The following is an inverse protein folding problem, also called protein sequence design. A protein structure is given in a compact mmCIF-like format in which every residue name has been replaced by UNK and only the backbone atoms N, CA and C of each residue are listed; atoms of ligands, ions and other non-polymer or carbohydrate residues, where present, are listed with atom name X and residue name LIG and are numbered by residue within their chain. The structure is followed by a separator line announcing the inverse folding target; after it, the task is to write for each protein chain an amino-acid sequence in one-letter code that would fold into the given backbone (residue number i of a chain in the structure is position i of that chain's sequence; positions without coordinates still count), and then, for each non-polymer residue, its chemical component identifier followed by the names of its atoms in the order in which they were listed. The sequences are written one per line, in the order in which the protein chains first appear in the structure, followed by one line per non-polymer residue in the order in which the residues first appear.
data_IF_158434148768
#
_entry.id   IF_158434148768
#
_cell.length_a   1.000
_cell.length_b   1.000
_cell.length_c   1.000
_cell.angle_alpha   90.00
_cell.angle_beta   90.00
_cell.angle_gamma   90.00
#
_symmetry.space_group_name_H-M   'P 1'
#
loop_
_entity.id
_entity.type
_entity.pdbx_description
1 polymer ?
#
# COMPACT_ATOMS: atom_id res chain seq x y z
N UNK A 1 19.27 24.54 -26.92
CA UNK A 1 19.93 25.33 -25.57
C UNK A 1 18.47 25.48 -25.32
N UNK A 2 17.46 24.26 -24.45
CA UNK A 2 16.58 23.85 -23.80
C UNK A 2 16.66 24.70 -22.21
N UNK A 3 16.42 26.13 -22.24
CA UNK A 3 16.73 26.94 -21.03
C UNK A 3 15.28 26.24 -20.78
N UNK A 4 14.82 25.41 -19.92
CA UNK A 4 13.34 25.46 -19.04
C UNK A 4 13.08 24.76 -17.92
N UNK A 5 13.18 25.51 -17.00
CA UNK A 5 12.67 25.27 -15.34
C UNK A 5 14.05 24.88 -14.29
N UNK A 6 14.70 25.83 -14.20
CA UNK A 6 15.53 26.27 -12.84
C UNK A 6 14.15 26.88 -12.10
N UNK A 7 13.40 26.68 -11.43
CA UNK A 7 12.34 26.92 -10.30
C UNK A 7 11.07 25.83 -10.13
N UNK A 8 11.60 25.04 -9.21
CA UNK A 8 10.85 24.33 -8.07
C UNK A 8 11.92 22.69 -8.23
N UNK A 9 12.30 22.79 -6.95
CA UNK A 9 13.22 21.57 -6.23
C UNK A 9 12.14 20.48 -6.22
N UNK A 10 11.51 19.63 -7.25
CA UNK A 10 10.99 18.82 -7.30
C UNK A 10 11.71 17.27 -6.92
N UNK A 11 11.84 17.37 -5.95
CA UNK A 11 12.40 16.22 -4.92
C UNK A 11 11.44 15.08 -5.52
N UNK A 12 12.49 14.01 -6.27
CA UNK A 12 11.63 12.52 -6.56
C UNK A 12 11.44 11.46 -5.59
N UNK A 13 11.88 12.03 -4.15
CA UNK A 13 11.65 11.72 -2.75
C UNK A 13 9.97 12.52 -2.37
N UNK A 14 9.86 13.54 -2.84
CA UNK A 14 8.43 14.15 -2.39
C UNK A 14 7.42 14.08 -3.52
N UNK A 15 7.72 13.58 -4.86
CA UNK A 15 6.93 12.82 -5.98
C UNK A 15 6.64 11.72 -4.97
N UNK A 16 7.25 10.94 -5.07
CA UNK A 16 7.09 9.22 -4.65
C UNK A 16 6.01 9.24 -2.89
N UNK A 17 6.54 10.00 -2.78
CA UNK A 17 5.85 10.43 -1.23
C UNK A 17 4.51 10.77 -1.08
N UNK A 18 4.05 12.13 -2.20
CA UNK A 18 2.66 12.38 -2.53
C UNK A 18 1.97 11.28 -3.39
N UNK A 19 2.56 10.30 -4.73
CA UNK A 19 2.53 9.06 -4.93
C UNK A 19 1.88 8.27 -3.46
N UNK A 20 2.60 7.77 -2.53
CA UNK A 20 2.16 7.18 -1.78
C UNK A 20 0.64 7.93 -1.15
N UNK A 21 0.82 9.04 -0.70
CA UNK A 21 -0.67 9.02 0.12
C UNK A 21 -1.85 9.74 -0.94
N UNK A 22 -1.24 9.36 -2.13
CA UNK A 22 -2.90 9.15 -3.34
C UNK A 22 -3.25 8.54 -3.87
N UNK A 23 -2.83 7.81 -4.71
CA UNK A 23 -3.01 6.36 -5.83
C UNK A 23 -1.92 5.23 -5.05
N UNK A 24 -1.30 5.56 -4.48
CA UNK A 24 0.08 4.38 -4.33
C UNK A 24 0.78 4.13 -5.06
N UNK A 25 1.63 3.33 -4.70
CA UNK A 25 2.71 2.71 -5.99
C UNK A 25 2.68 1.07 -5.85
N UNK A 26 2.43 0.44 -7.13
CA UNK A 26 2.24 -0.71 -7.18
C UNK A 26 3.54 -1.86 -6.52
N UNK A 27 3.60 -2.61 -5.50
CA UNK A 27 4.59 -3.36 -4.84
C UNK A 27 5.35 -3.63 -5.57
N UNK A 28 5.44 -4.01 -7.18
CA UNK A 28 6.70 -4.37 -8.18
C UNK A 28 7.69 -3.33 -8.39
N UNK A 29 7.04 -1.94 -8.25
CA UNK A 29 8.17 -0.80 -8.31
C UNK A 29 8.03 -0.53 -7.41
N UNK A 30 7.81 -0.58 -6.11
CA UNK A 30 8.68 -0.30 -4.48
C UNK A 30 9.64 -0.88 -4.00
N UNK A 31 10.68 -0.97 -3.38
CA UNK A 31 11.58 -0.75 -2.61
C UNK A 31 10.77 -1.24 -1.27
N UNK A 32 10.16 -2.36 -1.44
CA UNK A 32 9.79 -2.82 0.41
C UNK A 32 10.17 -3.74 1.10
N UNK A 33 10.05 -3.25 2.37
CA UNK A 33 11.21 -4.39 3.37
C UNK A 33 9.90 -4.39 4.35
N UNK A 34 9.75 -5.54 5.34
CA UNK A 34 8.53 -5.65 5.84
C UNK A 34 9.33 -6.40 7.47
N UNK A 35 8.84 -5.93 8.57
CA UNK A 35 9.10 -6.75 9.72
C UNK A 35 7.92 -6.50 10.63
N UNK A 36 8.13 -7.03 11.81
CA UNK A 36 6.98 -7.26 12.98
C UNK A 36 6.24 -5.68 13.45
N UNK A 37 6.81 -4.96 13.17
CA UNK A 37 6.74 -3.08 13.33
C UNK A 37 6.23 -2.04 11.99
N UNK A 38 6.12 -3.35 11.34
CA UNK A 38 5.94 -2.16 9.50
C UNK A 38 5.87 -2.54 8.44
N UNK A 39 5.83 -2.44 7.41
CA UNK A 39 6.00 -2.39 6.16
C UNK A 39 6.77 -0.87 5.64
N UNK A 40 8.03 -0.68 5.14
CA UNK A 40 8.91 0.11 5.10
C UNK A 40 9.35 0.35 3.37
N UNK A 41 8.47 1.51 3.01
CA UNK A 41 9.01 1.76 1.25
C UNK A 41 10.12 2.58 1.46
N UNK A 42 11.47 2.62 0.47
CA UNK A 42 12.97 2.72 0.58
C UNK A 42 12.84 3.66 -0.36
N UNK A 43 13.27 4.83 -0.16
CA UNK A 43 13.74 6.34 -1.03
C UNK A 43 15.06 6.18 -1.40
N UNK A 44 15.32 6.56 -2.42
CA UNK A 44 16.35 6.91 -3.23
C UNK A 44 17.35 7.23 -2.54
N UNK A 45 17.31 8.50 -1.49
CA UNK A 45 18.18 8.69 -0.20
C UNK A 45 18.62 7.69 0.96
N UNK A 46 18.25 6.73 0.76
CA UNK A 46 18.23 5.88 1.70
C UNK A 46 17.15 6.09 2.92
N UNK A 47 16.31 6.70 3.00
CA UNK A 47 15.57 6.96 4.00
C UNK A 47 14.16 5.93 3.84
N UNK A 48 13.64 5.85 4.78
CA UNK A 48 12.47 4.95 4.91
C UNK A 48 10.82 5.22 5.44
N UNK A 49 9.67 5.07 5.04
CA UNK A 49 8.66 4.99 5.14
C UNK A 49 7.62 4.06 5.63
N UNK A 50 6.96 3.94 6.38
CA UNK A 50 5.44 3.22 6.46
C UNK A 50 4.58 2.99 5.75
N UNK A 51 4.28 1.99 5.37
CA UNK A 51 3.12 2.35 4.02
C UNK A 51 2.16 0.87 5.03
N UNK A 52 0.94 0.78 3.99
CA UNK A 52 0.19 -0.19 3.99
C UNK A 52 0.42 -0.82 2.63
N UNK A 53 0.13 -2.28 2.99
CA UNK A 53 -0.07 -3.29 1.20
C UNK A 53 -1.16 -3.45 1.09
N UNK A 54 -1.90 -3.31 0.30
CA UNK A 54 -3.31 -3.88 0.18
C UNK A 54 -3.03 -4.81 -1.40
N UNK A 55 -4.26 -5.54 -1.59
CA UNK A 55 -4.49 -6.37 -2.82
C UNK A 55 -5.37 -5.58 -4.35
N UNK A 56 -4.94 -4.64 -4.53
CA UNK A 56 -5.91 -3.63 -5.56
C UNK A 56 -6.49 -4.40 -6.72
N UNK A 57 -6.28 -5.67 -7.61
CA UNK A 57 -6.72 -6.86 -8.26
C UNK A 57 -6.62 -7.68 -8.11
N UNK A 58 -8.08 -8.48 -8.15
CA UNK A 58 -8.39 -9.74 -7.45
C UNK A 58 -8.70 -10.19 -8.34
N UNK A 59 -8.74 -11.88 -8.83
CA UNK A 59 -9.61 -12.77 -9.59
C UNK A 59 -10.86 -12.76 -9.38
N UNK A 60 -11.60 -12.90 -10.34
CA UNK A 60 -13.36 -13.20 -10.02
C UNK A 60 -13.38 -14.41 -9.06
N UNK A 61 -12.80 -15.32 -9.17
CA UNK A 61 -12.61 -16.77 -8.66
C UNK A 61 -12.11 -16.82 -6.98
N UNK A 62 -11.19 -16.31 -7.02
CA UNK A 62 -10.43 -15.77 -5.61
C UNK A 62 -11.37 -14.96 -4.61
N UNK A 63 -12.06 -13.73 -4.81
CA UNK A 63 -13.00 -12.76 -4.82
C UNK A 63 -14.21 -13.65 -4.43
N UNK A 64 -14.76 -14.45 -5.40
CA UNK A 64 -16.08 -15.56 -4.79
C UNK A 64 -15.66 -16.06 -3.82
N UNK A 65 -14.51 -16.95 -3.41
CA UNK A 65 -14.43 -17.67 -2.09
C UNK A 65 -13.93 -16.89 -1.11
N UNK A 66 -13.11 -16.14 -1.63
CA UNK A 66 -12.52 -15.19 -0.08
C UNK A 66 -13.28 -14.26 -0.03
N UNK A 67 -13.63 -13.37 -0.43
CA UNK A 67 -14.92 -11.96 -0.58
C UNK A 67 -13.55 -11.46 -0.95
N UNK A 68 -13.68 -9.74 0.07
CA UNK A 68 -12.93 -8.63 0.15
C UNK A 68 -11.68 -8.89 0.38
N UNK A 69 -10.68 -8.71 0.09
CA UNK A 69 -8.65 -8.32 0.64
C UNK A 69 -8.32 -7.51 1.65
N UNK A 70 -7.65 -8.00 2.29
CA UNK A 70 -7.19 -7.37 3.46
C UNK A 70 -6.10 -6.46 3.15
N UNK A 71 -6.26 -4.89 4.58
CA UNK A 71 -4.76 -4.66 4.25
C UNK A 71 -3.73 -4.82 5.22
N UNK A 72 -2.67 -5.21 5.03
CA UNK A 72 -1.66 -5.42 5.97
C UNK A 72 -0.69 -4.53 6.21
N UNK A 73 0.03 -4.20 7.44
CA UNK A 73 0.67 -3.20 8.12
C UNK A 73 1.87 -3.74 8.59
N UNK A 74 2.10 -5.01 8.68
CA UNK A 74 3.41 -5.63 8.95
C UNK A 74 3.96 -6.69 8.37
N UNK A 75 4.76 -7.65 8.34
CA UNK A 75 5.18 -8.93 8.10
C UNK A 75 4.58 -10.17 8.94
N UNK A 76 3.31 -10.17 8.41
CA UNK A 76 2.32 -11.13 8.24
C UNK A 76 2.75 -11.98 6.77
N UNK A 77 2.47 -13.45 6.82
CA UNK A 77 2.65 -14.76 5.62
C UNK A 77 2.09 -13.82 4.52
N UNK A 78 0.89 -13.36 4.01
CA UNK A 78 0.51 -13.03 2.76
C UNK A 78 1.20 -11.68 2.12
N UNK A 79 1.96 -10.62 3.55
CA UNK A 79 2.51 -9.94 3.36
C UNK A 79 3.96 -10.37 2.71
N UNK A 80 4.78 -11.02 3.52
CA UNK A 80 5.73 -11.75 2.73
C UNK A 80 5.90 -12.24 1.53
N UNK A 81 5.07 -13.14 1.29
CA UNK A 81 4.49 -13.57 0.04
C UNK A 81 4.32 -12.64 -0.98
N UNK A 82 4.22 -11.08 -0.53
CA UNK A 82 3.66 -10.31 -1.74
C UNK A 82 4.41 -9.17 -1.73
N UNK A 83 5.42 -8.96 -1.32
CA UNK A 83 5.87 -7.58 -1.25
C UNK A 83 6.58 -7.34 -3.01
N UNK A 84 6.44 -7.84 -4.03
CA UNK A 84 6.66 -8.01 -5.29
C UNK A 84 5.85 -8.00 -5.92
N UNK A 85 4.80 -8.15 -5.49
CA UNK A 85 3.22 -8.34 -6.35
C UNK A 85 2.46 -7.59 -7.16
N UNK A 86 2.70 -7.08 -8.90
CA UNK A 86 2.34 -6.37 -9.48
C UNK A 86 0.53 -6.09 -9.19
N UNK A 87 0.07 -7.15 -8.41
CA UNK A 87 -1.64 -7.11 -8.01
C UNK A 87 -1.40 -6.40 -6.55
N UNK A 88 -0.33 -5.88 -6.00
CA UNK A 88 -0.92 -4.79 -4.64
C UNK A 88 -0.04 -3.99 -4.67
N UNK A 89 -0.50 -2.66 -4.27
CA UNK A 89 0.02 -1.47 -4.04
C UNK A 89 0.31 -1.25 -2.49
N UNK A 90 1.51 -0.36 -2.30
CA UNK A 90 1.77 0.21 -0.92
C UNK A 90 1.45 1.59 -1.46
N UNK A 91 0.90 2.27 -0.23
CA UNK A 91 0.01 3.32 0.36
C UNK A 91 0.13 3.82 1.56
N UNK A 92 -0.26 5.44 1.43
CA UNK A 92 -0.78 5.51 3.32
C UNK A 92 -1.91 6.17 3.21
N UNK A 93 -2.67 5.90 4.10
CA UNK A 93 -3.84 6.30 4.20
C UNK A 93 -4.29 6.06 5.59
N UNK A 94 -5.38 6.80 6.04
CA UNK A 94 -5.56 6.85 7.59
C UNK A 94 -7.43 6.23 7.83
N UNK A 95 -8.17 6.40 6.19
CA UNK A 95 -8.97 5.82 6.30
C UNK A 95 -9.72 4.52 5.88
N UNK A 96 -8.71 3.94 5.62
CA UNK A 96 -8.76 2.55 5.32
C UNK A 96 -10.15 1.88 3.85
N UNK A 97 -9.90 2.99 2.90
CA UNK A 97 -10.83 2.91 1.46
C UNK A 97 -9.57 3.47 0.68
N UNK A 98 -10.00 2.10 -0.21
CA UNK A 98 -9.32 1.54 -1.16
C UNK A 98 -9.62 1.82 -2.78
N UNK A 99 -9.15 1.66 -3.83
CA UNK A 99 -9.38 1.31 -5.06
C UNK A 99 -9.43 -0.30 -5.20
N UNK A 100 -10.57 -1.27 -5.28
CA UNK A 100 -10.32 -2.40 -5.95
C UNK A 100 -10.95 -2.84 -7.08
N UNK A 101 -10.09 -3.44 -8.55
CA UNK A 101 -10.42 -4.05 -9.03
C UNK A 101 -10.75 -5.49 -9.45
N UNK A 102 -11.54 -6.14 -9.54
CA UNK A 102 -11.97 -7.01 -10.11
C UNK A 102 -12.06 -7.71 -11.12
N UNK A 103 -11.18 -9.01 -11.46
CA UNK A 103 -10.80 -9.52 -12.96
C UNK A 103 -11.42 -10.99 -13.20
N UNK A 104 -11.53 -11.05 -14.54
CA UNK A 104 -12.26 -12.45 -15.13
C UNK A 104 -11.37 -12.50 -15.61
N UNK A 105 -9.95 -13.44 -16.12
CA UNK A 105 -8.67 -13.45 -16.98
C UNK A 105 -7.65 -12.36 -16.76
N UNK A 106 -8.06 -11.53 -18.18
CA UNK A 106 -7.68 -10.12 -18.53
C UNK A 106 -8.48 -8.69 -18.29
N UNK A 107 -9.86 -9.40 -18.17
CA UNK A 107 -10.98 -7.95 -18.38
C UNK A 107 -11.53 -8.02 -17.07
N UNK A 108 -11.04 -6.79 -16.55
CA UNK A 108 -11.88 -5.71 -15.20
C UNK A 108 -13.00 -5.87 -15.47
N UNK A 109 -14.13 -6.90 -14.29
CA UNK A 109 -15.12 -7.44 -14.91
C UNK A 109 -15.86 -6.37 -13.75
N UNK A 110 -15.51 -5.48 -12.76
CA UNK A 110 -15.62 -5.16 -11.62
C UNK A 110 -14.90 -4.14 -10.90
N UNK A 111 -15.49 -2.57 -10.63
CA UNK A 111 -14.16 -1.81 -9.74
C UNK A 111 -15.33 -1.26 -8.73
N UNK A 112 -14.27 -0.93 -7.94
CA UNK A 112 -14.43 0.38 -7.01
C UNK A 112 -13.81 1.22 -6.68
N UNK A 113 -13.88 2.38 -6.42
CA UNK A 113 -13.11 3.80 -6.20
C UNK A 113 -12.54 3.58 -4.59
N UNK A 114 -13.43 3.34 -4.04
CA UNK A 114 -13.63 3.60 -2.63
C UNK A 114 -14.31 2.52 -1.55
N UNK A 115 -13.36 1.51 -1.55
CA UNK A 115 -14.31 0.51 -1.07
C UNK A 115 -13.57 -0.14 0.30
N UNK A 116 -14.30 0.44 1.53
CA UNK A 116 -13.39 0.00 2.76
C UNK A 116 -13.23 -1.51 3.06
N UNK A 117 -11.98 -1.79 3.22
CA UNK A 117 -11.72 -2.90 3.50
C UNK A 117 -10.78 -2.81 4.83
N UNK A 118 -10.37 -4.05 5.57
CA UNK A 118 -10.71 -4.66 6.92
C UNK A 118 -9.18 -4.72 7.04
N UNK A 119 -8.44 -4.67 8.20
CA UNK A 119 -6.94 -4.63 8.37
C UNK A 119 -6.94 -6.53 8.40
N UNK A 120 -5.88 -7.13 8.16
CA UNK A 120 -5.45 -8.18 8.73
C UNK A 120 -5.84 -8.75 9.81
N UNK A 121 -6.21 -9.50 10.71
CA UNK A 121 -6.21 -9.19 12.20
C UNK A 121 -4.98 -9.89 12.65
N UNK A 122 -3.85 -10.23 12.20
CA UNK A 122 -2.35 -10.52 12.81
C UNK A 122 -1.90 -8.63 12.91
N UNK A 123 -2.10 -8.25 11.95
CA UNK A 123 -2.18 -6.67 11.49
C UNK A 123 -2.66 -5.77 12.56
N UNK A 124 -4.13 -6.11 12.65
CA UNK A 124 -4.59 -5.30 13.82
C UNK A 124 -4.33 -5.35 14.99
N UNK A 125 -3.99 -6.63 15.45
CA UNK A 125 -3.09 -6.67 16.71
C UNK A 125 -2.12 -5.80 16.68
N UNK A 126 -0.96 -6.33 15.96
CA UNK A 126 0.12 -5.14 16.22
C UNK A 126 -0.16 -3.56 16.10
N UNK A 127 -1.10 -3.03 14.91
CA UNK A 127 -1.64 -1.81 15.47
C UNK A 127 -2.12 -1.28 16.63
N UNK A 128 -3.03 -2.50 17.44
CA UNK A 128 -3.41 -2.60 19.28
C UNK A 128 -2.81 -2.12 20.15
N UNK A 129 -1.34 -3.25 19.95
CA UNK A 129 -0.33 -3.66 20.90
C UNK A 129 0.65 -2.84 20.74
N UNK A 130 1.28 -1.88 19.71
CA UNK A 130 2.33 -1.21 19.29
C UNK A 130 1.62 -0.03 19.09
N UNK A 131 0.85 0.27 18.74
CA UNK A 131 0.42 2.16 18.10
C UNK A 131 -1.15 2.21 18.50
N UNK A 132 -1.35 1.70 19.60
CA UNK A 132 -2.78 2.14 20.21
C UNK A 132 -3.89 2.11 19.44
N UNK A 133 -3.60 1.25 18.89
CA UNK A 133 -5.12 1.02 17.91
C UNK A 133 -5.16 2.24 16.72
N UNK A 134 -4.30 3.48 16.57
CA UNK A 134 -3.65 4.57 15.81
C UNK A 134 -3.23 4.43 14.67
N UNK A 135 -3.46 4.81 13.31
CA UNK A 135 -3.09 4.78 12.31
C UNK A 135 -1.88 6.25 12.19
N UNK A 136 -2.60 7.37 12.53
CA UNK A 136 -1.54 8.43 13.11
C UNK A 136 -0.17 8.03 13.68
N UNK A 137 -0.53 7.44 14.73
CA UNK A 137 0.88 6.98 15.45
C UNK A 137 1.61 5.57 14.72
N UNK A 138 0.81 4.78 14.00
CA UNK A 138 1.59 3.53 13.68
C UNK A 138 2.51 4.46 12.28
N UNK A 139 2.00 5.84 11.26
CA UNK A 139 2.93 5.99 10.59
C UNK A 139 3.92 7.30 11.00
N UNK A 140 3.72 7.74 12.65
CA UNK A 140 4.38 8.69 13.12
C UNK A 140 4.38 10.27 12.50
N UNK A 141 3.25 10.71 12.89
CA UNK A 141 2.53 12.04 12.68
C UNK A 141 2.06 11.98 13.89
#
# INVERSE_FOLDING_TARGET
MIEACESQKFSLNSALFAQLQSEGIRANFADLRADERGIYFGFSNGKFCKVMLYQARIQESTFRAKGDPFVHLCACEECLENLANPDFIATISLNLRFFLGIYSHKVQTKFFNDKPLNLCPKCAKTLAEHFKGDLRVFFGS
#
